data_IF_479251800264
#
_entry.id   IF_479251800264
#
_cell.length_a   1.000
_cell.length_b   1.000
_cell.length_c   1.000
_cell.angle_alpha   90.00
_cell.angle_beta   90.00
_cell.angle_gamma   90.00
#
_symmetry.space_group_name_H-M   'P 1'
#
loop_
_entity.id
_entity.type
_entity.pdbx_description
1 polymer ?
#
# COMPACT_ATOMS: atom_id res chain seq x y z
N UNK A 1 12.99 7.70 -22.97
CA UNK A 1 15.19 7.78 -22.46
C UNK A 1 15.39 8.34 -24.03
N UNK A 2 15.88 9.40 -23.92
CA UNK A 2 16.87 9.98 -25.61
C UNK A 2 18.21 9.90 -25.35
N UNK A 3 18.85 8.69 -26.13
CA UNK A 3 19.92 8.39 -26.39
C UNK A 3 20.81 9.82 -26.49
N UNK A 4 21.74 9.84 -25.84
CA UNK A 4 22.89 10.94 -25.75
C UNK A 4 24.48 10.93 -26.87
N UNK A 5 24.33 9.32 -26.86
CA UNK A 5 25.36 8.82 -27.95
C UNK A 5 25.23 9.53 -29.58
N UNK A 6 25.96 9.28 -30.58
CA UNK A 6 26.22 9.23 -32.13
C UNK A 6 25.33 8.82 -32.71
N UNK A 7 24.11 9.57 -33.22
CA UNK A 7 23.43 8.47 -34.23
C UNK A 7 22.06 8.67 -33.16
N UNK A 8 21.69 9.25 -31.95
CA UNK A 8 20.74 8.79 -30.81
C UNK A 8 20.85 7.52 -29.92
N UNK A 9 22.35 6.79 -30.24
CA UNK A 9 22.13 5.31 -29.50
C UNK A 9 22.70 5.86 -28.04
N UNK A 10 21.67 4.94 -27.08
CA UNK A 10 21.66 5.37 -25.81
C UNK A 10 23.37 4.37 -25.59
N UNK A 11 23.90 5.39 -24.71
CA UNK A 11 25.13 4.80 -24.15
C UNK A 11 25.14 4.66 -22.55
N UNK A 12 26.02 3.80 -21.52
CA UNK A 12 26.10 3.39 -20.73
C UNK A 12 25.53 4.58 -19.53
N UNK A 13 26.05 5.84 -19.93
CA UNK A 13 25.95 6.97 -19.02
C UNK A 13 24.02 7.44 -19.18
N UNK A 14 23.07 7.01 -20.24
CA UNK A 14 22.10 7.58 -20.30
C UNK A 14 21.30 6.41 -19.50
N UNK A 15 21.98 4.92 -19.44
CA UNK A 15 21.05 3.91 -19.19
C UNK A 15 21.53 4.23 -17.61
N UNK A 16 22.81 4.81 -16.76
CA UNK A 16 22.91 4.89 -15.00
C UNK A 16 22.02 5.89 -14.61
N UNK A 17 22.06 7.52 -15.36
CA UNK A 17 21.40 8.23 -15.65
C UNK A 17 19.64 7.84 -15.21
N UNK A 18 18.98 7.46 -16.30
CA UNK A 18 17.94 6.86 -15.68
C UNK A 18 17.72 5.63 -14.73
N UNK A 19 18.36 4.77 -14.33
CA UNK A 19 18.72 3.93 -13.07
C UNK A 19 18.45 5.25 -11.97
N UNK A 20 19.35 5.74 -11.76
CA UNK A 20 19.50 6.69 -10.89
C UNK A 20 17.95 7.58 -10.51
N UNK A 21 17.51 8.41 -11.61
CA UNK A 21 16.65 8.75 -11.14
C UNK A 21 15.03 7.73 -11.31
N UNK A 22 14.97 6.78 -11.51
CA UNK A 22 14.24 5.74 -11.49
C UNK A 22 14.08 4.97 -9.83
N UNK A 23 15.19 5.35 -9.44
CA UNK A 23 15.31 5.00 -7.79
C UNK A 23 14.96 6.42 -7.53
N UNK A 24 15.82 6.71 -7.28
CA UNK A 24 15.35 8.25 -6.96
C UNK A 24 13.80 8.70 -6.71
N UNK A 25 12.60 8.07 -7.66
CA UNK A 25 11.61 8.78 -7.56
C UNK A 25 11.03 7.67 -7.10
N UNK A 26 11.78 6.38 -6.53
CA UNK A 26 10.91 5.36 -6.26
C UNK A 26 10.70 5.43 -4.67
N UNK A 27 9.56 5.39 -4.07
CA UNK A 27 9.29 5.11 -2.50
C UNK A 27 9.80 4.93 -2.24
N UNK A 28 10.27 5.30 -0.88
CA UNK A 28 11.40 5.40 0.14
C UNK A 28 10.58 3.89 1.20
N UNK A 29 10.84 2.90 0.29
CA UNK A 29 10.31 1.76 1.32
C UNK A 29 11.03 1.14 2.51
N UNK A 30 11.04 1.68 3.72
CA UNK A 30 11.79 1.59 4.84
C UNK A 30 11.74 -0.23 5.51
N UNK A 31 10.60 -0.66 5.26
CA UNK A 31 10.83 -1.95 5.84
C UNK A 31 9.64 -2.32 4.38
N UNK A 32 9.77 -4.18 4.00
CA UNK A 32 8.50 -4.69 3.75
C UNK A 32 8.76 -5.88 4.66
N UNK A 33 7.34 -5.95 5.17
CA UNK A 33 6.44 -6.91 5.78
C UNK A 33 5.55 -8.06 5.25
N UNK A 34 6.30 -9.55 5.29
CA UNK A 34 5.42 -9.69 4.26
C UNK A 34 3.94 -10.49 4.92
N UNK A 35 3.08 -10.34 4.16
CA UNK A 35 1.62 -10.77 4.95
C UNK A 35 2.05 -12.45 5.25
N UNK A 36 1.94 -13.32 5.68
CA UNK A 36 2.42 -14.84 6.40
C UNK A 36 1.08 -15.32 7.17
N UNK A 37 0.61 -16.65 6.95
CA UNK A 37 0.03 -16.67 7.84
C UNK A 37 -1.36 -16.25 8.55
N UNK A 38 -1.31 -15.56 9.49
CA UNK A 38 -2.95 -15.41 10.33
C UNK A 38 -2.69 -14.12 9.51
N UNK A 39 -1.94 -13.19 9.06
CA UNK A 39 -2.11 -12.21 8.52
C UNK A 39 -2.52 -12.18 7.37
N UNK A 40 -2.22 -13.07 6.18
CA UNK A 40 -2.33 -13.01 5.15
C UNK A 40 -4.32 -13.40 4.74
N UNK A 41 -4.51 -14.30 6.16
CA UNK A 41 -5.88 -14.88 6.14
C UNK A 41 -6.89 -13.72 6.40
N UNK A 42 -6.11 -13.14 7.39
CA UNK A 42 -7.03 -11.73 7.88
C UNK A 42 -7.51 -10.75 7.22
N UNK A 43 -6.15 -10.54 6.24
CA UNK A 43 -6.18 -9.19 4.82
C UNK A 43 -7.07 -9.29 4.25
N UNK A 44 -7.10 -10.72 3.53
CA UNK A 44 -8.26 -11.35 2.52
C UNK A 44 -9.25 -11.42 2.99
N UNK A 45 -9.83 -11.92 4.35
CA UNK A 45 -11.52 -11.77 4.72
C UNK A 45 -11.96 -10.63 5.24
N UNK A 46 -11.05 -9.54 5.07
CA UNK A 46 -11.30 -8.36 5.68
C UNK A 46 -11.72 -7.64 4.28
N UNK A 47 -10.80 -7.72 3.65
CA UNK A 47 -10.55 -7.03 1.73
C UNK A 47 -12.21 -7.84 1.74
N UNK A 48 -11.95 -8.96 1.61
CA UNK A 48 -13.25 -9.36 0.88
C UNK A 48 -14.76 -8.74 1.39
N UNK A 49 -14.99 -8.92 2.43
CA UNK A 49 -16.32 -8.17 3.33
C UNK A 49 -15.86 -6.60 3.18
N UNK A 50 -15.03 -5.80 2.99
CA UNK A 50 -15.24 -4.66 2.65
C UNK A 50 -15.36 -3.88 1.23
N UNK A 51 -15.08 -5.48 0.18
CA UNK A 51 -15.41 -4.97 -1.47
C UNK A 51 -16.77 -5.74 -1.39
N UNK A 52 -17.21 -7.24 -0.96
CA UNK A 52 -18.67 -7.34 -1.15
C UNK A 52 -19.95 -7.04 -0.53
N UNK A 53 -19.68 -6.75 0.91
CA UNK A 53 -20.81 -5.94 1.86
C UNK A 53 -21.33 -4.31 1.22
N UNK A 54 -22.35 -3.99 1.61
CA UNK A 54 -23.18 -2.81 1.88
C UNK A 54 -23.01 -2.19 3.15
N UNK A 55 -21.53 -1.68 3.57
CA UNK A 55 -21.64 -1.08 4.87
C UNK A 55 -22.46 -0.19 5.02
N UNK A 56 -23.32 -0.23 6.34
CA UNK A 56 -23.93 0.95 7.20
C UNK A 56 -23.72 0.90 8.64
N UNK A 57 -23.18 2.35 8.88
CA UNK A 57 -23.34 1.95 10.38
C UNK A 57 -24.14 3.34 10.93
N UNK A 58 -24.98 2.26 11.99
CA UNK A 58 -25.96 3.23 12.61
C UNK A 58 -25.19 3.55 13.89
N UNK A 59 -25.14 4.35 14.42
CA UNK A 59 -24.80 4.64 15.98
C UNK A 59 -26.57 5.18 16.74
N UNK A 60 -25.73 4.92 17.96
CA UNK A 60 -27.35 5.39 19.00
C UNK A 60 -26.35 5.41 20.21
N UNK A 61 -27.29 6.13 21.04
CA UNK A 61 -26.59 6.19 22.44
C UNK A 61 -27.19 5.43 23.66
N UNK A 62 -26.55 5.02 24.71
CA UNK A 62 -26.95 4.14 25.40
C UNK A 62 -26.48 4.40 26.74
N UNK A 63 -27.97 4.99 27.56
CA UNK A 63 -27.37 4.94 29.45
C UNK A 63 -27.20 3.41 30.23
N UNK A 64 -26.01 3.52 30.19
CA UNK A 64 -25.17 2.29 30.95
C UNK A 64 -25.36 2.53 32.71
N UNK A 65 -25.80 3.28 33.14
CA UNK A 65 -25.80 3.82 34.41
C UNK A 65 -26.91 2.54 35.67
N UNK A 66 -27.68 2.29 35.03
CA UNK A 66 -27.88 0.81 35.57
C UNK A 66 -26.69 -0.40 35.34
N UNK A 67 -26.32 -0.73 34.43
CA UNK A 67 -25.18 -1.64 34.34
C UNK A 67 -24.07 -1.71 35.07
N UNK A 68 -24.03 -0.63 35.68
CA UNK A 68 -23.09 -0.03 36.73
C UNK A 68 -23.59 -0.81 38.24
N UNK A 69 -24.52 -0.84 38.29
CA UNK A 69 -25.10 -1.49 39.74
C UNK A 69 -25.36 -2.59 40.18
N UNK A 70 -25.30 -3.38 39.16
CA UNK A 70 -25.09 -4.79 39.26
C UNK A 70 -23.48 -5.71 39.65
#
# INVERSE_FOLDING_TARGET
>A
MKGSGPEGRIVEADVKRYLEEEIALAPHVREVIPLTGIRKTTAERVSLSARTAPHSTVTMEVDMSNAVKL
#
